data_IF_698873788282
#
_entry.id   IF_698873788282
#
_cell.length_a   1.000
_cell.length_b   1.000
_cell.length_c   1.000
_cell.angle_alpha   90.00
_cell.angle_beta   90.00
_cell.angle_gamma   90.00
#
_symmetry.space_group_name_H-M   'P 1'
#
loop_
_entity.id
_entity.type
_entity.pdbx_description
1 polymer ?
#
# COMPACT_ATOMS: atom_id res chain seq x y z
N UNK A 1 -2.89 8.51 17.51
CA UNK A 1 -2.58 9.22 16.56
C UNK A 1 -1.37 9.80 16.13
N UNK A 2 -0.83 9.43 15.37
CA UNK A 2 0.95 10.48 14.99
C UNK A 2 0.74 11.66 14.44
N UNK A 3 1.40 12.31 14.53
CA UNK A 3 1.60 13.20 13.88
C UNK A 3 1.82 13.38 12.25
N UNK A 4 0.88 14.32 11.46
CA UNK A 4 1.00 13.99 10.16
C UNK A 4 2.71 14.87 9.84
N UNK A 5 3.49 15.45 10.70
CA UNK A 5 4.54 15.79 10.36
C UNK A 5 5.59 14.26 10.33
N UNK A 6 5.08 13.50 11.45
CA UNK A 6 6.03 12.36 12.03
C UNK A 6 5.71 11.58 11.04
N UNK A 7 4.31 11.35 10.50
CA UNK A 7 3.89 10.72 9.38
C UNK A 7 4.87 10.36 8.16
N UNK A 8 4.87 11.53 7.15
CA UNK A 8 5.55 12.09 6.02
C UNK A 8 6.63 11.69 6.55
N UNK A 9 7.45 11.92 7.50
CA UNK A 9 9.14 11.33 7.73
C UNK A 9 9.38 10.07 7.90
N UNK A 10 8.47 9.12 8.53
CA UNK A 10 8.45 8.06 8.43
C UNK A 10 8.18 7.54 6.81
N UNK A 11 7.34 8.30 5.87
CA UNK A 11 6.94 7.46 4.59
C UNK A 11 8.16 7.48 3.47
N UNK A 12 9.25 9.21 3.83
CA UNK A 12 10.21 9.39 3.39
C UNK A 12 11.11 8.24 3.92
N UNK A 13 11.56 8.05 4.99
CA UNK A 13 12.42 6.94 5.28
C UNK A 13 12.00 5.69 4.46
N UNK A 14 11.20 5.28 4.25
CA UNK A 14 10.47 4.12 3.57
C UNK A 14 10.81 4.38 2.02
N UNK A 15 10.48 5.37 1.64
CA UNK A 15 10.70 5.53 -0.19
C UNK A 15 12.49 5.62 0.01
N UNK A 16 13.15 6.00 0.84
CA UNK A 16 14.71 5.97 0.62
C UNK A 16 15.17 4.54 0.67
N UNK A 17 14.57 3.86 1.74
CA UNK A 17 15.19 2.47 1.72
C UNK A 17 15.07 1.46 0.62
N UNK A 18 13.48 1.79 0.64
CA UNK A 18 12.93 0.95 -0.77
C UNK A 18 13.70 1.35 -1.99
N UNK A 19 14.01 2.59 -2.52
CA UNK A 19 15.11 3.00 -3.82
C UNK A 19 16.65 2.24 -3.06
N UNK A 20 17.05 2.16 -2.22
CA UNK A 20 18.32 1.44 -1.69
C UNK A 20 18.20 0.08 -2.30
N UNK A 21 16.99 -1.12 -2.62
CA UNK A 21 17.05 -2.02 -3.08
C UNK A 21 16.36 -2.84 -1.76
N UNK A 22 16.32 -2.24 -0.37
CA UNK A 22 15.22 -2.82 0.09
C UNK A 22 14.01 -3.18 0.28
N UNK A 23 13.54 -4.50 0.10
CA UNK A 23 12.33 -5.21 0.27
C UNK A 23 11.26 -4.42 1.56
N UNK A 24 10.34 -4.07 1.02
CA UNK A 24 9.36 -3.24 2.27
C UNK A 24 8.16 -4.08 2.19
N UNK A 25 7.77 -4.56 3.26
CA UNK A 25 6.17 -4.79 3.77
C UNK A 25 5.57 -4.29 4.19
N UNK A 26 4.32 -3.60 3.37
CA UNK A 26 3.88 -2.03 3.71
C UNK A 26 2.25 -2.91 4.60
N UNK A 27 2.26 -2.48 5.28
CA UNK A 27 0.83 -3.07 6.28
C UNK A 27 0.17 -2.08 6.94
N UNK A 28 -0.99 -1.28 5.78
CA UNK A 28 -1.81 -0.09 6.50
C UNK A 28 -3.32 0.21 6.35
N UNK A 29 -4.40 0.32 7.00
CA UNK A 29 -5.60 0.21 7.11
C UNK A 29 -5.85 1.68 6.02
N UNK A 30 -5.11 2.71 5.91
CA UNK A 30 -5.40 4.01 4.72
C UNK A 30 -4.75 3.26 3.37
N UNK A 31 -5.77 3.62 2.58
CA UNK A 31 -5.94 3.40 1.46
C UNK A 31 -4.53 4.63 0.45
N UNK A 32 -5.04 5.41 0.93
CA UNK A 32 -3.96 6.62 0.34
C UNK A 32 -2.32 6.47 0.95
N UNK A 33 -2.20 5.50 1.74
CA UNK A 33 -0.84 5.36 2.30
C UNK A 33 -0.52 4.05 1.30
N UNK A 34 -1.31 3.30 0.62
CA UNK A 34 -0.92 2.28 0.20
C UNK A 34 -0.54 2.39 -1.29
N UNK A 35 -1.56 3.18 -1.81
CA UNK A 35 -1.56 3.65 -3.29
C UNK A 35 -0.19 4.65 -3.62
N UNK A 36 -0.06 5.56 -2.60
CA UNK A 36 1.54 6.58 -2.73
C UNK A 36 2.49 5.90 -2.03
N UNK A 37 2.46 4.36 -1.53
CA UNK A 37 3.68 3.78 -1.39
C UNK A 37 4.09 2.53 -2.32
N UNK A 38 3.48 1.67 -2.30
CA UNK A 38 3.61 0.43 -2.98
C UNK A 38 3.77 0.54 -4.45
N UNK A 39 4.42 -0.39 -5.03
CA UNK A 39 4.80 -0.38 -6.45
C UNK A 39 3.92 -1.91 -6.12
N UNK A 40 3.53 -2.37 -5.43
CA UNK A 40 2.50 -4.01 -5.92
C UNK A 40 1.84 -3.95 -4.82
N UNK A 41 0.29 -4.30 -4.97
CA UNK A 41 -0.38 -4.24 -3.58
C UNK A 41 -0.77 -5.95 -3.65
N UNK A 42 -0.97 -6.43 -2.89
CA UNK A 42 -1.60 -7.57 -2.84
C UNK A 42 -3.06 -7.86 -1.85
N UNK A 43 -3.77 -8.10 -2.50
CA UNK A 43 -5.43 -7.56 -1.72
C UNK A 43 -5.87 -9.27 -1.36
N UNK A 44 -6.25 -9.42 -0.25
CA UNK A 44 -6.83 -10.64 0.35
C UNK A 44 -8.86 -10.20 0.94
N UNK A 45 -9.16 -11.22 0.33
CA UNK A 45 -10.78 -11.53 0.90
C UNK A 45 -11.07 -12.69 1.53
N UNK A 46 -11.45 -12.69 2.77
CA UNK A 46 -12.40 -13.84 3.29
C UNK A 46 -11.24 -14.58 3.53
N UNK A 47 -9.56 -14.42 4.29
CA UNK A 47 -8.68 -15.48 3.69
C UNK A 47 -7.96 -15.84 2.39
N UNK A 48 -8.36 -15.36 1.64
CA UNK A 48 -8.39 -15.87 -0.23
C UNK A 48 -7.32 -14.64 -0.43
N UNK A 49 -6.50 -15.13 -1.46
CA UNK A 49 -5.83 -13.89 -2.44
C UNK A 49 -7.01 -13.50 -3.43
N UNK A 50 -7.35 -11.83 -3.52
CA UNK A 50 -8.49 -11.48 -4.23
C UNK A 50 -8.06 -11.01 -5.77
N UNK A 51 -6.55 -10.81 -5.48
CA UNK A 51 -6.24 -10.27 -6.33
C UNK A 51 -4.42 -9.30 -6.09
N UNK A 52 -4.16 -9.36 -7.11
CA UNK A 52 -2.59 -8.26 -7.48
C UNK A 52 -2.99 -6.84 -8.24
N UNK A 53 -2.13 -6.00 -7.86
CA UNK A 53 -2.28 -4.51 -8.58
C UNK A 53 -1.14 -4.21 -8.47
N UNK A 54 -0.59 -3.89 -9.44
CA UNK A 54 1.07 -3.58 -9.81
C UNK A 54 0.70 -1.71 -10.32
N UNK A 55 1.89 -1.08 -10.25
CA UNK A 55 1.91 0.04 -10.91
C UNK A 55 1.09 0.80 -11.18
N UNK A 56 0.74 1.41 -12.39
CA UNK A 56 -0.27 2.49 -12.53
C UNK A 56 -1.79 1.90 -12.62
N UNK A 57 -1.78 0.53 -12.08
CA UNK A 57 -2.77 0.16 -11.86
C UNK A 57 -3.30 0.29 -10.18
N UNK A 58 -2.70 0.64 -9.64
CA UNK A 58 -2.58 0.97 -7.79
C UNK A 58 -3.37 2.18 -7.84
N UNK A 59 -4.55 1.86 -7.61
CA UNK A 59 -6.25 3.03 -6.80
C UNK A 59 -6.74 2.57 -5.88
N UNK A 60 -7.28 3.46 -5.35
CA UNK A 60 -8.42 3.25 -4.37
C UNK A 60 -9.53 2.38 -4.80
N UNK A 61 -9.80 2.60 -6.26
CA UNK A 61 -11.30 1.97 -6.68
C UNK A 61 -10.87 0.35 -7.20
N UNK A 62 -9.81 0.08 -7.21
CA UNK A 62 -9.29 -1.18 -8.10
C UNK A 62 -9.30 -2.15 -6.47
N UNK A 63 -8.33 -1.30 -5.57
CA UNK A 63 -7.83 -2.16 -4.19
C UNK A 63 -9.35 -2.28 -3.64
N UNK A 64 -10.16 -1.87 -3.47
CA UNK A 64 -11.51 -1.86 -3.21
C UNK A 64 -12.97 -2.92 -3.20
N UNK A 65 -12.52 -2.47 -4.43
CA UNK A 65 -13.43 -3.88 -5.29
C UNK A 65 -13.07 -5.13 -5.12
N UNK A 66 -11.22 -5.48 -5.19
CA UNK A 66 -10.70 -6.77 -4.67
C UNK A 66 -10.65 -6.97 -3.44
N UNK A 67 -10.95 -6.33 -2.13
CA UNK A 67 -11.34 -6.20 -0.84
C UNK A 67 -12.51 -6.59 -0.61
N UNK A 68 -13.76 -5.93 -1.41
CA UNK A 68 -15.19 -6.27 -1.48
C UNK A 68 -15.43 -7.47 -1.90
N UNK A 69 -15.18 -8.21 -2.52
CA UNK A 69 -15.71 -9.43 -2.97
C UNK A 69 -16.32 -9.19 -4.21
N UNK A 70 -16.76 -8.33 -4.98
CA UNK A 70 -17.49 -8.10 -6.04
C UNK A 70 -16.30 -7.96 -7.31
#
# INVERSE_FOLDING_TARGET
GIDVGAKNEIHRLIRKLANQGTGIVLISSELPEIVGMCDRVVVMHEGRLSGVVVDEEINEKKIIQLASGV
#
